data_IF_735252571874
#
_entry.id   IF_735252571874
#
_cell.length_a   1.000
_cell.length_b   1.000
_cell.length_c   1.000
_cell.angle_alpha   90.00
_cell.angle_beta   90.00
_cell.angle_gamma   90.00
#
_symmetry.space_group_name_H-M   'P 1'
#
loop_
_entity.id
_entity.type
_entity.pdbx_description
1 polymer ?
#
# COMPACT_ATOMS: atom_id res chain seq x y z
N UNK A 1 -15.13 29.23 -6.55
CA UNK A 1 -13.58 29.88 -6.28
C UNK A 1 -13.21 29.58 -5.06
N UNK A 2 -12.38 29.20 -4.34
CA UNK A 2 -12.11 28.92 -3.15
C UNK A 2 -12.06 27.66 -3.07
N UNK A 3 -11.44 26.47 -3.21
CA UNK A 3 -10.72 25.46 -3.04
C UNK A 3 -9.03 25.80 -2.83
N UNK A 4 -9.14 26.08 -4.62
CA UNK A 4 -7.77 25.88 -5.08
C UNK A 4 -6.64 26.98 -4.17
N UNK A 5 -7.56 28.08 -3.45
CA UNK A 5 -6.94 29.54 -2.30
C UNK A 5 -6.45 28.60 -1.23
N UNK A 6 -6.78 27.53 -0.48
CA UNK A 6 -6.65 27.03 0.45
C UNK A 6 -5.37 26.22 0.42
N UNK A 7 -5.25 25.11 -1.14
CA UNK A 7 -4.12 23.91 -0.88
C UNK A 7 -3.03 25.18 -1.04
N UNK A 8 -2.72 26.04 -1.59
CA UNK A 8 -1.52 27.00 -1.84
C UNK A 8 -1.01 27.59 -0.44
N UNK A 9 -1.63 27.45 0.88
CA UNK A 9 -1.12 27.80 2.18
C UNK A 9 -0.52 26.94 3.11
N UNK A 10 -0.63 25.57 2.77
CA UNK A 10 -0.51 24.45 3.62
C UNK A 10 0.74 23.57 3.07
N UNK A 11 1.54 24.74 2.21
CA UNK A 11 3.00 24.22 2.05
C UNK A 11 2.57 22.09 1.54
N UNK A 12 1.39 21.74 1.90
CA UNK A 12 1.35 19.72 1.43
C UNK A 12 0.48 19.78 -0.37
N UNK A 13 1.40 19.83 -1.28
CA UNK A 13 1.19 19.76 -2.55
C UNK A 13 0.71 18.09 -2.74
N UNK A 14 -0.60 18.21 -2.60
CA UNK A 14 -1.19 16.85 -3.08
C UNK A 14 -1.77 17.07 -3.99
N UNK A 15 -1.67 17.88 -4.92
CA UNK A 15 -2.07 18.35 -6.37
C UNK A 15 -0.79 17.95 -6.99
N UNK A 16 0.09 17.29 -6.82
CA UNK A 16 1.17 17.16 -7.99
C UNK A 16 0.49 15.93 -8.86
N UNK A 17 0.63 15.63 -10.46
CA UNK A 17 0.19 14.95 -11.31
C UNK A 17 0.86 13.94 -10.96
N UNK A 18 2.04 13.56 -10.56
CA UNK A 18 2.08 12.21 -10.05
C UNK A 18 1.46 11.87 -8.54
N UNK A 19 1.01 12.58 -7.53
CA UNK A 19 0.17 11.67 -7.12
C UNK A 19 -1.07 11.68 -7.10
N UNK A 20 -1.73 12.13 -8.30
CA UNK A 20 -2.93 11.77 -8.74
C UNK A 20 -3.00 10.45 -9.85
N UNK A 21 -1.94 10.19 -10.10
CA UNK A 21 -1.47 8.75 -11.19
C UNK A 21 -1.20 8.13 -10.52
N UNK A 22 -0.24 8.48 -9.26
CA UNK A 22 0.09 7.05 -8.40
C UNK A 22 -1.97 6.75 -7.16
N UNK A 23 -2.35 7.53 -7.31
CA UNK A 23 -3.75 7.28 -6.47
C UNK A 23 -4.71 6.60 -7.49
N UNK A 24 -4.46 6.86 -8.78
CA UNK A 24 -5.52 5.99 -10.00
C UNK A 24 -4.79 4.71 -9.91
N UNK A 25 -3.44 4.53 -10.04
CA UNK A 25 -2.86 2.57 -10.16
C UNK A 25 -3.57 1.97 -9.09
N UNK A 26 -3.28 2.76 -7.75
CA UNK A 26 -3.34 2.12 -6.88
C UNK A 26 -5.06 1.79 -6.72
N UNK A 27 -6.31 2.45 -7.27
CA UNK A 27 -7.59 2.25 -7.51
C UNK A 27 -7.82 1.19 -8.42
N UNK A 28 -6.96 1.13 -9.29
CA UNK A 28 -6.91 0.12 -10.14
C UNK A 28 -6.56 -0.83 -10.16
N UNK A 29 -5.61 -1.12 -9.28
CA UNK A 29 -5.26 -2.73 -8.74
C UNK A 29 -3.47 -2.85 -9.51
N UNK A 30 -3.55 -1.64 -9.92
CA UNK A 30 -2.02 -1.65 -11.16
C UNK A 30 -0.62 -1.35 -10.10
N UNK A 31 -0.38 -2.49 -9.10
CA UNK A 31 0.63 -2.35 -8.17
C UNK A 31 1.83 -1.81 -8.58
N UNK A 32 1.87 -2.96 -10.30
CA UNK A 32 3.46 -2.42 -10.30
C UNK A 32 3.49 -0.80 -10.79
N UNK A 33 2.27 -0.11 -11.32
CA UNK A 33 2.51 1.29 -11.79
C UNK A 33 2.67 1.92 -10.31
N UNK A 34 1.57 1.39 -9.15
CA UNK A 34 1.75 2.21 -7.90
C UNK A 34 3.46 2.23 -7.18
N UNK A 35 3.83 0.88 -7.36
CA UNK A 35 5.34 1.05 -6.63
C UNK A 35 6.02 2.30 -7.42
N UNK A 36 5.85 2.08 -9.12
CA UNK A 36 7.08 2.60 -9.48
C UNK A 36 6.34 4.54 -9.51
N UNK A 37 5.36 4.61 -9.61
CA UNK A 37 4.73 6.21 -9.06
C UNK A 37 5.35 6.64 -7.78
N UNK A 38 5.38 5.70 -6.99
CA UNK A 38 5.61 5.97 -5.65
C UNK A 38 6.98 5.62 -5.36
N UNK A 39 8.34 5.64 -6.14
CA UNK A 39 9.41 6.30 -6.09
C UNK A 39 9.49 7.48 -7.00
N UNK A 40 8.79 8.08 -7.49
CA UNK A 40 8.50 9.13 -8.62
C UNK A 40 8.05 10.30 -6.91
N UNK A 41 7.08 9.69 -5.99
CA UNK A 41 6.76 10.29 -5.33
C UNK A 41 7.92 10.73 -4.58
N UNK A 42 8.83 10.03 -4.29
CA UNK A 42 9.93 9.72 -2.72
C UNK A 42 10.53 11.69 -2.69
N UNK A 43 10.63 12.39 -4.39
CA UNK A 43 11.76 13.25 -4.66
C UNK A 43 10.79 14.94 -3.85
N UNK A 44 9.63 14.38 -3.17
CA UNK A 44 8.35 15.52 -2.66
C UNK A 44 8.19 14.87 -1.05
N UNK A 45 8.78 14.31 -0.56
CA UNK A 45 8.43 13.66 0.70
C UNK A 45 9.61 14.74 1.64
N UNK A 46 9.22 14.35 2.76
CA UNK A 46 9.74 15.46 3.76
C UNK A 46 10.68 14.76 4.60
N UNK A 47 10.58 13.31 4.80
CA UNK A 47 11.43 12.11 5.39
C UNK A 47 10.90 11.01 4.38
N UNK A 48 11.81 11.01 3.19
CA UNK A 48 11.45 10.24 2.25
C UNK A 48 11.62 8.84 2.39
N UNK A 49 12.49 8.19 3.63
CA UNK A 49 12.81 7.43 3.88
C UNK A 49 11.50 6.22 4.63
N UNK A 50 11.46 7.40 5.53
CA UNK A 50 9.92 6.60 6.83
C UNK A 50 8.47 6.26 5.94
N UNK A 51 8.55 7.45 5.18
CA UNK A 51 7.25 7.95 4.47
C UNK A 51 7.22 6.75 3.35
N UNK A 52 8.01 6.50 2.81
CA UNK A 52 7.85 5.50 1.82
C UNK A 52 7.81 4.37 1.64
N UNK A 53 8.45 3.96 3.49
CA UNK A 53 8.14 2.28 3.89
C UNK A 53 7.23 2.46 4.14
N UNK A 54 6.33 3.00 4.65
CA UNK A 54 4.64 3.60 5.37
C UNK A 54 3.99 3.20 4.21
N UNK A 55 4.06 3.95 3.00
CA UNK A 55 2.79 4.10 1.74
C UNK A 55 3.46 2.72 1.41
N UNK A 56 4.73 2.08 1.30
CA UNK A 56 5.22 0.82 0.68
C UNK A 56 4.14 -0.68 1.22
N UNK A 57 4.10 -0.16 2.59
CA UNK A 57 3.60 -0.91 3.63
C UNK A 57 2.11 -1.10 3.27
N UNK A 58 1.24 0.05 2.90
CA UNK A 58 -0.01 0.17 2.56
C UNK A 58 -0.81 -0.46 1.38
N UNK A 59 0.48 -0.03 0.71
CA UNK A 59 0.05 -0.68 -0.77
C UNK A 59 0.44 -2.17 -0.88
N UNK A 60 1.14 -2.72 -0.26
CA UNK A 60 1.65 -4.37 -0.23
C UNK A 60 0.56 -5.18 0.92
N UNK A 61 0.23 -4.24 1.67
CA UNK A 61 -1.53 -4.97 2.59
C UNK A 61 -2.83 -4.84 1.99
N UNK A 62 -2.91 -3.52 1.15
CA UNK A 62 -4.01 -4.42 0.01
C UNK A 62 -3.91 -5.15 -1.00
N UNK A 63 -2.50 -4.74 -1.82
CA UNK A 63 -2.37 -6.34 -2.49
C UNK A 63 -2.33 -7.77 -1.65
N UNK A 64 -2.13 -7.86 -0.84
CA UNK A 64 -2.30 -9.03 0.17
C UNK A 64 -4.06 -9.43 0.14
N UNK A 65 -4.25 -8.39 0.96
CA UNK A 65 -5.85 -8.55 1.13
C UNK A 65 -6.30 -9.01 -0.04
N UNK A 66 -6.43 -8.36 -0.70
CA UNK A 66 -6.95 -8.26 -2.39
C UNK A 66 -6.68 -10.46 -2.92
N UNK A 67 -5.47 -10.53 -2.83
CA UNK A 67 -5.48 -11.93 -2.87
C UNK A 67 -5.76 -12.64 -2.28
N UNK A 68 -5.75 -12.59 -1.01
CA UNK A 68 -6.39 -13.71 0.22
C UNK A 68 -8.26 -13.71 -0.10
N UNK A 69 -8.66 -12.64 -0.55
CA UNK A 69 -10.05 -12.18 -0.91
C UNK A 69 -10.95 -12.97 -2.58
N UNK A 70 -9.72 -13.01 -3.25
CA UNK A 70 -9.48 -13.71 -4.60
C UNK A 70 -9.44 -15.61 -4.44
N UNK A 71 -9.08 -15.75 -3.19
CA UNK A 71 -8.81 -17.41 -2.80
C UNK A 71 -7.17 -17.50 -3.35
N UNK A 72 -6.84 -16.52 -4.15
CA UNK A 72 -5.05 -16.82 -4.37
C UNK A 72 -3.25 -16.76 -3.31
N UNK A 73 -4.40 -17.54 -2.42
CA UNK A 73 -3.77 -18.24 -1.20
C UNK A 73 -2.12 -17.94 -1.10
N UNK A 74 -1.17 -18.25 -2.59
CA UNK A 74 0.14 -18.64 -3.13
C UNK A 74 0.65 -17.27 -3.10
N UNK A 75 -0.39 -16.32 -4.01
CA UNK A 75 0.39 -15.08 -4.18
C UNK A 75 0.18 -14.14 -2.90
N UNK A 76 -0.64 -14.23 -2.06
CA UNK A 76 -1.08 -13.70 -0.64
C UNK A 76 0.48 -13.96 -0.02
N UNK A 77 1.06 -15.49 0.24
CA UNK A 77 1.84 -15.61 1.49
C UNK A 77 2.93 -15.50 0.18
N UNK A 78 3.41 -15.12 -0.87
CA UNK A 78 4.49 -14.44 -2.04
C UNK A 78 4.49 -12.90 -1.52
N UNK A 79 3.43 -12.33 -0.84
CA UNK A 79 3.44 -10.71 -1.06
C UNK A 79 4.15 -10.66 0.83
N UNK A 80 3.49 -11.58 1.61
CA UNK A 80 3.70 -11.38 2.86
C UNK A 80 5.18 -11.80 3.03
N UNK A 81 5.36 -12.71 2.42
CA UNK A 81 6.72 -13.42 3.14
C UNK A 81 8.48 -12.53 1.65
N UNK A 82 7.52 -12.21 0.97
CA UNK A 82 8.95 -11.59 -0.03
C UNK A 82 8.99 -10.25 -0.06
N UNK A 83 7.62 -9.77 0.46
CA UNK A 83 6.94 -8.01 0.14
C UNK A 83 7.48 -6.95 1.48
N UNK A 84 5.83 -7.72 2.32
CA UNK A 84 5.69 -6.70 3.28
C UNK A 84 6.82 -7.23 4.49
N UNK A 85 7.43 -8.29 4.57
CA UNK A 85 8.06 -9.18 5.51
C UNK A 85 9.66 -7.94 5.68
N UNK A 86 10.30 -8.40 4.58
CA UNK A 86 11.72 -7.39 4.62
C UNK A 86 11.34 -6.04 5.05
N UNK A 87 10.27 -5.15 4.80
CA UNK A 87 10.27 -4.00 5.38
C UNK A 87 10.39 -3.96 6.53
N UNK A 88 10.72 -4.52 7.19
CA UNK A 88 10.85 -4.39 8.56
C UNK A 88 10.06 -3.40 9.75
N UNK A 89 8.52 -3.26 8.56
CA UNK A 89 7.50 -2.18 9.60
C UNK A 89 6.28 -2.88 10.00
N UNK A 90 5.46 -2.01 11.23
CA UNK A 90 4.65 -2.47 11.68
C UNK A 90 4.45 -4.07 11.77
N UNK A 91 5.42 -4.83 12.78
CA UNK A 91 5.87 -6.17 12.42
C UNK A 91 4.56 -6.99 13.43
N UNK A 92 3.63 -5.76 14.10
CA UNK A 92 2.32 -6.53 14.32
C UNK A 92 1.15 -6.83 13.87
N UNK A 93 1.03 -6.13 12.56
CA UNK A 93 0.03 -5.73 11.59
C UNK A 93 0.57 -7.22 10.69
N UNK A 94 2.08 -7.15 10.40
CA UNK A 94 2.24 -8.55 9.53
C UNK A 94 2.05 -9.76 10.31
N UNK A 95 1.87 -10.00 11.74
CA UNK A 95 1.71 -11.52 12.19
C UNK A 95 0.08 -11.41 12.22
N UNK A 96 -0.92 -10.19 12.68
CA UNK A 96 -2.15 -9.55 11.94
C UNK A 96 -2.44 -10.55 10.76
N UNK A 97 -1.64 -10.15 9.60
CA UNK A 97 -2.27 -10.37 8.38
C UNK A 97 -2.03 -11.87 7.86
N UNK A 98 -0.74 -12.66 8.82
CA UNK A 98 -0.68 -14.02 8.73
C UNK A 98 -1.61 -14.52 9.13
N UNK A 99 -1.73 -13.98 10.17
CA UNK A 99 -3.74 -15.30 10.81
C UNK A 99 -4.79 -15.03 9.84
N UNK A 100 -4.58 -14.20 9.02
CA UNK A 100 -5.63 -13.97 8.23
C UNK A 100 -5.75 -15.45 7.18
N UNK A 101 -4.19 -15.56 6.60
CA UNK A 101 -4.38 -16.24 5.75
C UNK A 101 -4.63 -18.13 6.28
N UNK A 102 -4.54 -18.70 7.76
CA UNK A 102 -5.16 -19.19 8.63
C UNK A 102 -6.80 -19.37 9.14
N UNK A 103 -7.07 -18.40 9.26
CA UNK A 103 -8.56 -18.04 9.22
C UNK A 103 -9.32 -18.93 7.65
N UNK A 104 -8.72 -17.94 6.97
CA UNK A 104 -9.42 -17.80 5.66
C UNK A 104 -9.44 -19.45 4.98
N UNK A 105 -8.60 -20.47 5.08
CA UNK A 105 -8.13 -21.88 4.49
C UNK A 105 -9.79 -22.83 5.14
N UNK A 106 -10.95 -21.81 6.12
CA UNK A 106 -11.75 -22.58 6.94
C UNK A 106 -12.77 -22.00 6.75
N UNK A 107 -13.19 -22.89 5.74
CA UNK A 107 -14.56 -23.91 5.68
C UNK A 107 -15.21 -24.66 6.77
N UNK A 108 -14.06 -24.82 7.89
CA UNK A 108 -14.35 -26.02 8.89
C UNK A 108 -15.04 -25.51 9.77
N UNK A 109 -15.44 -24.72 10.02
CA UNK A 109 -16.28 -24.60 11.63
C UNK A 109 -17.87 -24.46 11.94
N UNK A 110 -18.59 -25.75 10.93
CA UNK A 110 -20.10 -25.70 10.60
C UNK A 110 -20.12 -27.23 10.79
#
# INVERSE_FOLDING_TARGET
RTADLLMQESGCRLDHPAAAKFRQHVMDGDWNKADHDLNELKLFLNNPNQSLVEMKFLLLEQKYLEFLEEGLVLDALQVLRNELTPLGHNTGRVHQLSAFMMCSGRDELQ
#
